data_IF_428715528214
#
_entry.id   IF_428715528214
#
_cell.length_a   1.000
_cell.length_b   1.000
_cell.length_c   1.000
_cell.angle_alpha   90.00
_cell.angle_beta   90.00
_cell.angle_gamma   90.00
#
_symmetry.space_group_name_H-M   'P 1'
#
loop_
_entity.id
_entity.type
_entity.pdbx_description
1 polymer ?
#
# COMPACT_ATOMS: atom_id res chain seq x y z
N UNK A 1 13.94 -12.77 21.95
CA UNK A 1 12.73 -12.77 20.43
C UNK A 1 11.81 -12.21 20.74
N UNK A 2 10.80 -11.13 20.55
CA UNK A 2 9.38 -10.72 20.10
C UNK A 2 8.46 -12.08 19.77
N UNK A 3 7.30 -12.26 20.15
CA UNK A 3 6.81 -12.80 19.84
C UNK A 3 6.28 -12.79 18.36
N UNK A 4 6.20 -11.52 18.07
CA UNK A 4 5.92 -11.12 16.04
C UNK A 4 7.51 -11.72 15.70
N UNK A 5 8.55 -11.57 16.27
CA UNK A 5 9.57 -12.13 15.14
C UNK A 5 9.68 -13.71 15.30
N UNK A 6 9.18 -14.24 15.77
CA UNK A 6 9.24 -15.95 16.44
C UNK A 6 7.82 -16.28 15.22
N UNK A 7 6.89 -15.36 15.16
CA UNK A 7 5.79 -15.79 13.97
C UNK A 7 6.31 -15.21 12.55
N UNK A 8 6.87 -14.61 12.50
CA UNK A 8 7.35 -14.19 11.17
C UNK A 8 8.29 -15.05 10.62
N UNK A 9 9.70 -15.66 11.79
CA UNK A 9 10.07 -16.91 11.41
C UNK A 9 9.65 -18.17 11.11
N UNK A 10 8.23 -18.39 11.60
CA UNK A 10 7.42 -19.38 11.50
C UNK A 10 7.25 -19.61 9.85
N UNK A 11 6.81 -18.25 9.19
CA UNK A 11 6.00 -18.05 7.96
C UNK A 11 7.01 -18.61 6.60
N UNK A 12 8.73 -17.76 7.27
CA UNK A 12 9.43 -17.91 6.22
C UNK A 12 9.60 -19.43 6.28
N UNK A 13 10.02 -20.02 7.68
CA UNK A 13 10.57 -21.33 7.66
C UNK A 13 9.13 -22.44 6.81
N UNK A 14 8.46 -22.09 6.77
CA UNK A 14 6.77 -22.72 6.04
C UNK A 14 7.24 -22.22 4.37
N UNK A 15 8.07 -21.18 3.93
CA UNK A 15 8.86 -21.25 2.97
C UNK A 15 7.05 -20.06 2.16
N UNK A 16 6.17 -19.68 2.80
CA UNK A 16 5.18 -18.82 2.66
C UNK A 16 5.65 -17.34 1.68
N UNK A 17 6.56 -16.96 2.08
CA UNK A 17 7.52 -15.35 2.00
C UNK A 17 9.19 -16.00 2.60
N UNK A 18 9.66 -14.84 1.19
CA UNK A 18 11.23 -15.25 1.36
C UNK A 18 11.92 -14.62 2.86
N UNK A 19 11.19 -13.81 2.88
CA UNK A 19 11.47 -13.22 4.28
C UNK A 19 10.69 -11.59 4.32
N UNK A 20 11.00 -11.02 5.48
CA UNK A 20 10.23 -9.60 5.81
C UNK A 20 11.38 -8.77 6.45
N UNK A 21 11.00 -7.32 6.59
CA UNK A 21 11.41 -6.00 7.78
C UNK A 21 9.82 -5.85 8.58
N UNK A 22 10.37 -6.11 9.90
CA UNK A 22 9.35 -5.34 10.96
C UNK A 22 9.68 -4.53 11.56
N UNK A 23 9.09 -3.55 11.79
CA UNK A 23 9.54 -2.10 12.53
C UNK A 23 8.19 -2.72 13.93
N UNK A 24 8.40 -2.15 14.71
CA UNK A 24 7.70 -1.52 16.26
C UNK A 24 8.10 -0.97 16.37
N UNK A 25 7.39 0.66 16.93
CA UNK A 25 7.48 1.61 17.64
C UNK A 25 6.26 2.01 18.48
N UNK A 26 6.85 1.93 20.09
CA UNK A 26 6.00 2.02 21.51
C UNK A 26 6.65 3.03 22.16
N UNK A 27 6.15 3.98 22.40
CA UNK A 27 6.70 5.05 23.73
C UNK A 27 8.02 5.44 23.48
N UNK A 28 8.35 5.68 21.93
CA UNK A 28 9.94 6.18 21.46
C UNK A 28 10.35 5.02 21.75
N UNK A 29 10.57 4.24 21.87
CA UNK A 29 11.51 3.03 21.45
C UNK A 29 11.13 2.17 20.00
N UNK A 30 11.86 1.93 19.27
CA UNK A 30 11.83 1.96 17.96
C UNK A 30 12.60 0.34 17.86
N UNK A 31 11.88 -1.01 17.27
CA UNK A 31 12.43 -2.19 16.70
C UNK A 31 12.55 -2.27 15.60
N UNK A 32 13.45 -2.79 14.85
CA UNK A 32 13.73 -3.51 13.65
C UNK A 32 14.38 -4.62 13.51
N UNK A 33 13.82 -5.36 12.63
CA UNK A 33 14.38 -6.80 12.88
C UNK A 33 13.74 -7.15 11.18
N UNK A 34 14.59 -7.88 10.67
CA UNK A 34 15.23 -8.07 9.10
C UNK A 34 15.37 -9.32 9.11
N UNK A 35 14.21 -10.81 8.80
CA UNK A 35 14.59 -12.23 8.90
C UNK A 35 14.52 -12.87 7.02
N UNK A 36 14.77 -13.75 7.11
CA UNK A 36 15.32 -14.14 5.58
C UNK A 36 16.11 -13.81 4.66
N UNK A 37 15.17 -14.28 3.67
CA UNK A 37 16.13 -13.58 2.46
C UNK A 37 15.24 -12.23 1.50
N UNK A 38 15.79 -12.06 0.79
CA UNK A 38 15.29 -10.67 -0.56
C UNK A 38 14.46 -11.45 -1.23
N UNK A 39 14.78 -12.92 -1.59
CA UNK A 39 14.00 -13.38 -2.24
C UNK A 39 14.30 -15.26 -2.16
N UNK A 40 13.42 -16.07 -2.25
CA UNK A 40 13.61 -17.24 -2.33
C UNK A 40 15.11 -18.34 -2.89
N UNK A 41 16.14 -18.62 -2.02
CA UNK A 41 17.44 -19.08 -2.02
C UNK A 41 18.05 -17.61 -2.37
N UNK A 42 17.85 -16.15 -2.34
CA UNK A 42 18.43 -15.04 -2.03
C UNK A 42 19.48 -14.27 -1.61
N UNK A 43 20.32 -13.49 -1.31
CA UNK A 43 20.90 -12.97 -0.52
C UNK A 43 19.81 -12.36 1.01
N UNK A 44 20.23 -12.76 1.93
CA UNK A 44 19.68 -12.08 3.01
C UNK A 44 18.85 -11.19 3.55
N UNK A 45 17.71 -10.85 4.15
CA UNK A 45 16.91 -9.59 4.24
C UNK A 45 18.16 -8.29 4.66
N UNK A 46 18.09 -7.42 4.26
CA UNK A 46 18.82 -6.25 4.92
C UNK A 46 17.51 -5.31 5.57
N UNK A 47 17.78 -4.47 6.52
CA UNK A 47 16.83 -4.15 7.54
C UNK A 47 16.57 -2.66 7.17
N UNK A 48 17.38 -1.78 5.90
CA UNK A 48 16.98 -1.32 4.81
C UNK A 48 16.03 -1.14 3.69
N UNK A 49 16.15 -2.64 3.57
CA UNK A 49 15.11 -2.98 2.04
C UNK A 49 14.49 -2.47 1.87
N UNK A 50 14.43 -1.89 0.12
CA UNK A 50 13.39 -1.23 -0.46
C UNK A 50 12.50 -1.92 -0.74
N UNK A 51 11.23 -1.77 -0.38
CA UNK A 51 9.79 -2.26 -0.86
C UNK A 51 8.93 -2.05 -2.16
N UNK A 52 8.28 -2.50 -2.88
CA UNK A 52 6.94 -1.58 -3.56
C UNK A 52 5.77 -1.78 -2.65
N UNK A 53 5.24 -0.61 -2.08
CA UNK A 53 4.51 -0.66 -1.19
C UNK A 53 2.74 -0.60 -1.82
N UNK A 54 3.10 -0.43 -3.30
CA UNK A 54 1.55 -0.47 -3.99
C UNK A 54 0.55 0.27 -3.38
N UNK A 55 -0.71 0.12 -3.06
CA UNK A 55 -2.12 1.06 -2.69
C UNK A 55 -1.54 1.13 -1.40
N UNK A 56 -0.76 0.76 -0.58
CA UNK A 56 -0.03 1.70 0.16
C UNK A 56 -0.06 3.42 0.07
N UNK A 57 0.89 3.50 -1.17
CA UNK A 57 0.75 4.60 -1.35
C UNK A 57 -0.27 5.28 -1.23
N UNK A 58 -1.57 5.32 -1.41
CA UNK A 58 -2.76 5.92 -1.61
C UNK A 58 -2.73 6.57 0.00
N UNK A 59 -2.68 6.13 1.32
CA UNK A 59 -2.86 7.02 2.30
C UNK A 59 -1.72 8.23 2.51
N UNK A 60 -0.56 8.23 1.68
CA UNK A 60 1.05 9.10 1.93
C UNK A 60 0.21 9.66 0.66
N UNK A 61 -0.28 9.86 -0.63
CA UNK A 61 -0.56 11.01 -1.18
C UNK A 61 -2.20 11.39 -0.55
N UNK A 62 -2.42 10.61 0.13
CA UNK A 62 -4.06 11.46 -0.06
C UNK A 62 -3.83 12.69 1.61
N UNK A 63 -2.63 12.15 2.31
CA UNK A 63 -2.51 13.06 3.06
C UNK A 63 -2.16 13.90 2.75
N UNK A 64 -1.11 13.87 1.46
CA UNK A 64 -0.38 15.22 1.18
C UNK A 64 -1.52 16.24 0.42
N UNK A 65 -2.67 15.72 -0.36
CA UNK A 65 -3.91 16.67 -1.09
C UNK A 65 -4.64 17.06 -0.34
N UNK A 66 -4.61 16.16 1.39
CA UNK A 66 -5.24 17.18 2.31
C UNK A 66 -4.55 18.14 2.74
N UNK A 67 -3.07 18.36 2.95
CA UNK A 67 -2.38 19.29 3.34
C UNK A 67 -2.45 20.11 2.25
N UNK A 68 -2.82 20.15 1.06
CA UNK A 68 -2.97 20.97 0.00
C UNK A 68 -4.18 21.77 0.46
N UNK A 69 -4.91 21.16 0.53
CA UNK A 69 -6.75 21.00 1.00
C UNK A 69 -7.10 22.47 2.38
N UNK A 70 -5.88 22.07 3.30
CA UNK A 70 -6.48 22.82 4.11
C UNK A 70 -5.11 24.00 4.25
N UNK A 71 -4.15 24.25 3.21
CA UNK A 71 -4.14 25.48 3.02
C UNK A 71 -4.21 26.38 1.76
N UNK A 72 -5.48 26.02 1.75
CA UNK A 72 -6.63 26.43 1.05
C UNK A 72 -6.42 26.43 -1.13
N UNK A 73 -5.09 25.57 -1.01
CA UNK A 73 -4.48 25.64 -2.83
C UNK A 73 -5.24 24.79 -3.36
N UNK A 74 -6.55 23.67 -2.81
CA UNK A 74 -7.08 22.82 -3.93
C UNK A 74 -8.32 22.80 -2.94
N UNK A 75 -9.03 22.57 -3.20
CA UNK A 75 -10.90 22.27 -3.39
C UNK A 75 -11.12 20.57 -3.39
N UNK A 76 -11.78 20.07 -2.52
CA UNK A 76 -12.02 18.56 -2.59
C UNK A 76 -13.06 18.61 -3.84
N UNK A 77 -14.09 19.52 -4.41
CA UNK A 77 -14.85 20.15 -5.37
C UNK A 77 -14.51 20.22 -6.09
N UNK A 78 -12.99 20.61 -6.89
CA UNK A 78 -12.48 21.26 -7.71
C UNK A 78 -12.65 20.06 -8.55
N UNK A 79 -12.58 20.76 -10.10
CA UNK A 79 -12.58 20.03 -11.23
C UNK A 79 -10.99 19.12 -10.83
N UNK A 80 -10.57 18.27 -11.48
CA UNK A 80 -9.06 17.80 -11.32
C UNK A 80 -8.90 18.06 -12.22
N UNK A 81 -9.45 19.01 -13.92
CA UNK A 81 -9.08 19.26 -15.21
C UNK A 81 -8.19 20.92 -15.39
N UNK A 82 -8.93 21.30 -13.75
CA UNK A 82 -7.83 22.60 -13.39
C UNK A 82 -6.60 22.63 -13.35
N UNK A 83 -5.97 21.62 -13.10
CA UNK A 83 -4.74 21.24 -12.51
C UNK A 83 -3.94 20.21 -13.60
N UNK A 84 -4.49 19.18 -14.01
CA UNK A 84 -4.63 18.72 -15.10
C UNK A 84 -5.61 18.56 -16.16
N UNK A 85 -5.15 19.00 -17.44
CA UNK A 85 -5.85 19.88 -18.02
C UNK A 85 -6.35 18.73 -19.17
N UNK A 86 -4.92 17.42 -19.30
CA UNK A 86 -5.48 15.84 -19.99
C UNK A 86 -6.52 15.72 -19.82
N UNK A 87 -7.06 15.83 -18.37
CA UNK A 87 -8.00 14.79 -17.69
C UNK A 87 -9.50 15.51 -18.34
N UNK A 88 -9.84 16.85 -19.10
CA UNK A 88 -10.53 17.23 -19.17
C UNK A 88 -11.83 16.61 -20.55
N UNK A 89 -11.39 15.62 -20.56
CA UNK A 89 -12.29 14.45 -22.01
C UNK A 89 -12.45 13.41 -21.88
N UNK A 90 -12.06 12.69 -20.34
CA UNK A 90 -12.22 11.96 -19.92
C UNK A 90 -13.95 11.36 -19.84
N UNK A 91 -14.11 10.33 -20.59
CA UNK A 91 -15.58 9.87 -20.26
C UNK A 91 -15.83 9.07 -19.88
N UNK A 92 -16.56 8.55 -18.69
CA UNK A 92 -17.48 7.78 -17.81
C UNK A 92 -17.70 6.79 -18.82
N UNK A 93 -17.94 5.36 -18.61
CA UNK A 93 -18.83 4.54 -19.07
C UNK A 93 -19.63 4.01 -18.42
N UNK A 94 -21.06 5.15 -18.89
CA UNK A 94 -22.75 4.96 -18.11
C UNK A 94 -23.04 3.71 -18.74
N UNK A 95 -22.40 2.33 -18.07
CA UNK A 95 -23.03 1.23 -18.86
C UNK A 95 -23.91 0.62 -17.49
N UNK A 96 -25.28 0.42 -17.40
CA UNK A 96 -25.50 -0.77 -16.50
C UNK A 96 -24.86 -1.96 -16.85
N UNK A 97 -23.95 -2.06 -16.34
CA UNK A 97 -23.54 -4.07 -16.51
C UNK A 97 -23.97 -4.68 -15.64
N UNK A 98 -24.96 -5.23 -16.08
CA UNK A 98 -25.14 -6.80 -15.62
C UNK A 98 -24.21 -7.92 -15.80
N UNK A 99 -23.06 -8.06 -15.05
CA UNK A 99 -22.22 -9.20 -14.83
C UNK A 99 -22.87 -9.96 -14.25
N UNK A 100 -23.14 -10.91 -15.14
CA UNK A 100 -23.67 -12.40 -14.45
C UNK A 100 -22.38 -13.07 -14.21
N UNK A 101 -21.94 -13.64 -12.98
CA UNK A 101 -20.96 -14.17 -12.58
C UNK A 101 -21.50 -15.50 -11.48
N UNK A 102 -21.79 -16.58 -12.69
CA UNK A 102 -22.28 -17.72 -12.61
C UNK A 102 -23.09 -17.75 -10.92
N UNK A 103 -24.55 -17.21 -11.87
CA UNK A 103 -26.13 -16.77 -10.83
C UNK A 103 -26.16 -16.32 -9.62
N UNK A 104 -25.13 -15.69 -9.59
CA UNK A 104 -24.89 -13.98 -9.04
C UNK A 104 -25.51 -12.88 -9.89
N UNK A 105 -26.31 -12.32 -9.71
CA UNK A 105 -26.28 -10.85 -10.12
C UNK A 105 -25.82 -9.74 -9.42
N UNK A 106 -24.96 -8.85 -9.33
CA UNK A 106 -24.21 -7.91 -8.80
C UNK A 106 -25.05 -6.54 -9.65
N UNK A 107 -25.79 -5.72 -9.14
CA UNK A 107 -26.39 -4.88 -9.81
C UNK A 107 -25.19 -3.22 -9.34
#
# INVERSE_FOLDING_TARGET
>A
MSALTERVQQVIDAGTIPGAVTLVARDGDVRIAAQGAMAHGGAPMPEDAIFRIMSMTKPVLTVATLRLVQSGRLGLDDPVQRWLPELADLTVLHRPARVVLRGAVVA
#
